data_IF_434031501878
#
_entry.id   IF_434031501878
#
_cell.length_a   1.000
_cell.length_b   1.000
_cell.length_c   1.000
_cell.angle_alpha   90.00
_cell.angle_beta   90.00
_cell.angle_gamma   90.00
#
_symmetry.space_group_name_H-M   'P 1'
#
loop_
_entity.id
_entity.type
_entity.pdbx_description
1 polymer ?
#
# COMPACT_ATOMS: atom_id res chain seq x y z
N UNK A 1 -11.28 -6.76 14.87
CA UNK A 1 -12.50 -7.84 15.02
C UNK A 1 -12.32 -9.11 14.23
N UNK A 2 -12.67 -10.35 15.32
CA UNK A 2 -12.63 -11.58 15.06
C UNK A 2 -12.15 -12.06 13.64
N UNK A 3 -13.29 -12.15 12.78
CA UNK A 3 -13.49 -13.06 11.05
C UNK A 3 -12.64 -12.50 10.62
N UNK A 4 -11.88 -12.81 9.84
CA UNK A 4 -11.04 -12.42 8.52
C UNK A 4 -12.01 -12.52 7.23
N UNK A 5 -12.84 -11.90 7.22
CA UNK A 5 -13.81 -10.84 6.10
C UNK A 5 -13.58 -9.63 6.16
N UNK A 6 -14.41 -9.49 5.13
CA UNK A 6 -14.17 -7.59 4.56
C UNK A 6 -14.57 -6.82 6.29
N UNK A 7 -14.02 -5.43 6.38
CA UNK A 7 -13.91 -4.86 7.36
C UNK A 7 -15.08 -4.15 7.32
N UNK A 8 -16.16 -3.79 6.80
CA UNK A 8 -17.81 -3.63 6.80
C UNK A 8 -18.84 -4.65 7.42
N UNK A 9 -17.98 -5.92 6.55
CA UNK A 9 -18.95 -6.94 7.14
C UNK A 9 -18.87 -7.45 8.40
N UNK A 10 -17.37 -7.69 9.15
CA UNK A 10 -16.77 -7.59 10.51
C UNK A 10 -18.27 -6.63 11.26
N UNK A 11 -17.30 -5.48 10.97
CA UNK A 11 -18.01 -4.24 12.00
C UNK A 11 -19.64 -4.39 11.88
N UNK A 12 -20.66 -4.74 10.87
CA UNK A 12 -21.91 -4.75 10.93
C UNK A 12 -22.34 -6.15 11.81
N UNK A 13 -21.44 -7.27 11.71
CA UNK A 13 -21.76 -8.86 12.20
C UNK A 13 -21.35 -8.39 13.96
N UNK A 14 -20.29 -7.33 13.87
CA UNK A 14 -19.83 -7.17 15.77
C UNK A 14 -20.68 -6.01 16.07
N UNK A 15 -21.90 -5.56 15.58
CA UNK A 15 -22.72 -4.41 15.79
C UNK A 15 -21.99 -3.13 16.32
N UNK A 16 -20.66 -2.55 15.52
CA UNK A 16 -19.87 -1.96 15.64
C UNK A 16 -18.90 -1.24 14.67
N UNK A 17 -19.80 0.07 14.37
CA UNK A 17 -19.59 0.36 13.00
C UNK A 17 -18.10 1.13 12.73
N UNK A 18 -17.23 1.18 12.46
CA UNK A 18 -15.96 1.79 11.77
C UNK A 18 -16.45 3.38 11.44
N UNK A 19 -15.86 3.81 13.04
CA UNK A 19 -16.01 5.59 12.57
C UNK A 19 -14.30 5.97 12.35
N UNK A 20 -14.60 6.32 10.51
CA UNK A 20 -13.71 7.38 10.19
C UNK A 20 -13.09 8.11 10.69
N UNK A 21 -13.73 9.14 11.78
CA UNK A 21 -13.39 10.32 12.16
C UNK A 21 -12.27 10.02 13.14
N UNK A 22 -12.99 8.97 13.88
CA UNK A 22 -11.65 8.24 15.24
C UNK A 22 -10.33 7.97 14.51
N UNK A 23 -10.24 7.23 13.26
CA UNK A 23 -9.57 7.03 12.54
C UNK A 23 -8.70 8.17 12.43
N UNK A 24 -9.09 9.33 11.58
CA UNK A 24 -8.88 10.53 11.22
C UNK A 24 -7.97 11.31 12.68
N UNK A 25 -8.71 11.14 13.60
CA UNK A 25 -8.07 11.76 15.02
C UNK A 25 -6.86 10.75 15.68
N UNK A 26 -6.64 9.81 15.14
CA UNK A 26 -5.54 9.01 15.88
C UNK A 26 -4.57 9.07 14.87
N UNK A 27 -4.92 9.46 13.42
CA UNK A 27 -3.57 9.83 12.24
C UNK A 27 -2.90 11.15 12.75
N UNK A 28 -3.95 12.01 13.13
CA UNK A 28 -3.68 13.60 13.51
C UNK A 28 -2.72 13.70 14.36
N UNK A 29 -2.80 12.64 15.68
CA UNK A 29 -2.18 12.23 17.05
C UNK A 29 -0.78 11.84 16.54
N UNK A 30 -0.65 10.95 15.88
CA UNK A 30 0.03 10.07 15.49
C UNK A 30 0.97 10.77 15.03
N UNK A 31 0.89 12.01 13.97
CA UNK A 31 1.91 12.89 13.58
C UNK A 31 2.60 13.63 13.90
N UNK A 32 1.94 14.34 15.37
CA UNK A 32 2.69 14.88 16.39
C UNK A 32 3.51 13.92 17.35
N UNK A 33 3.89 13.27 17.06
CA UNK A 33 4.39 11.99 18.05
C UNK A 33 5.41 11.49 17.11
N UNK A 34 5.89 11.32 15.69
CA UNK A 34 7.24 11.15 14.80
C UNK A 34 6.61 11.31 13.96
N UNK A 35 8.45 11.38 13.23
CA UNK A 35 8.54 11.89 12.04
C UNK A 35 7.83 11.50 10.81
N UNK A 36 7.55 10.29 10.86
CA UNK A 36 6.56 9.31 9.98
C UNK A 36 5.67 8.82 10.47
N UNK A 37 4.45 8.64 9.57
CA UNK A 37 3.42 7.70 10.30
C UNK A 37 3.26 6.80 8.87
N UNK A 38 3.21 5.36 9.19
CA UNK A 38 3.28 4.56 8.06
C UNK A 38 1.30 3.96 8.21
N UNK A 39 0.48 3.91 7.39
CA UNK A 39 -1.03 3.73 7.26
C UNK A 39 -0.72 2.64 6.33
N UNK A 40 -1.26 1.21 7.22
CA UNK A 40 -1.15 -0.20 6.41
C UNK A 40 -3.24 0.05 6.37
N UNK A 41 -3.17 0.21 4.71
CA UNK A 41 -4.71 -0.50 4.55
C UNK A 41 -5.55 -2.33 4.87
N UNK A 42 -6.67 -2.42 4.28
CA UNK A 42 -6.88 -3.75 4.67
C UNK A 42 -7.27 -4.15 3.79
N UNK A 43 -6.33 -5.16 3.09
CA UNK A 43 -6.86 -5.63 2.04
C UNK A 43 -6.71 -5.41 0.66
N UNK A 44 -7.15 -5.33 -0.33
CA UNK A 44 -7.00 -4.10 -1.60
C UNK A 44 -7.39 -2.79 -1.45
N UNK A 45 -6.75 -2.11 -2.20
CA UNK A 45 -6.84 -0.63 -2.16
C UNK A 45 -8.38 -0.04 -2.37
N UNK A 46 -9.44 -1.20 -2.83
CA UNK A 46 -11.14 -0.46 -2.77
C UNK A 46 -11.42 -1.15 -1.97
N UNK A 47 -11.61 -1.53 -0.42
CA UNK A 47 -12.27 -2.44 0.45
C UNK A 47 -13.35 -1.40 0.82
N UNK A 48 -13.97 -2.15 1.07
CA UNK A 48 -15.40 -1.11 1.82
C UNK A 48 -15.40 -0.91 3.14
N UNK A 49 -14.96 0.19 4.12
CA UNK A 49 -15.21 0.14 5.47
C UNK A 49 -16.40 0.51 5.86
N UNK A 50 -17.48 1.25 5.13
CA UNK A 50 -18.99 0.89 5.47
C UNK A 50 -20.13 0.60 4.43
N UNK A 51 -21.15 1.65 4.06
CA UNK A 51 -21.84 1.75 2.79
C UNK A 51 -21.39 2.51 2.04
N UNK A 52 -20.67 3.43 2.49
CA UNK A 52 -20.62 4.87 1.94
C UNK A 52 -19.04 5.22 1.49
N UNK A 53 -18.02 4.15 2.30
CA UNK A 53 -16.68 4.77 2.37
C UNK A 53 -15.36 3.28 2.00
N UNK A 54 -14.92 3.23 0.87
CA UNK A 54 -13.95 2.24 0.88
C UNK A 54 -12.15 2.82 1.45
N UNK A 55 -11.43 2.26 1.55
CA UNK A 55 -10.01 2.36 1.95
C UNK A 55 -9.68 3.34 0.62
N UNK A 56 -9.77 3.67 -0.46
CA UNK A 56 -9.14 4.85 -1.32
C UNK A 56 -10.18 5.75 -0.72
N UNK A 57 -10.82 6.39 -0.10
CA UNK A 57 -11.90 7.59 0.41
C UNK A 57 -10.58 7.46 1.79
N UNK A 58 -10.52 7.03 2.68
CA UNK A 58 -9.98 7.27 3.91
C UNK A 58 -8.55 7.72 3.39
N UNK A 59 -7.70 7.23 2.42
CA UNK A 59 -6.66 7.41 1.76
C UNK A 59 -6.42 8.86 1.32
N UNK A 60 -7.59 9.27 0.75
CA UNK A 60 -8.15 10.77 0.10
C UNK A 60 -8.27 11.75 1.44
N UNK A 61 -9.00 11.29 2.11
CA UNK A 61 -9.18 12.17 2.91
C UNK A 61 -7.93 12.43 4.46
N UNK A 62 -7.00 11.29 4.47
CA UNK A 62 -5.86 11.80 4.43
C UNK A 62 -5.14 12.24 4.27
N UNK A 63 -5.37 12.71 3.14
CA UNK A 63 -4.15 13.39 1.82
C UNK A 63 -3.02 12.62 1.49
N UNK A 64 -3.04 11.33 2.04
CA UNK A 64 -1.71 10.15 1.54
C UNK A 64 -1.18 9.59 0.60
N UNK A 65 0.27 9.61 0.28
CA UNK A 65 0.43 8.90 -1.07
C UNK A 65 0.76 7.66 -0.74
N UNK A 66 0.56 6.94 -1.95
CA UNK A 66 -0.02 5.32 -1.73
C UNK A 66 1.21 4.74 -2.32
N UNK A 67 1.65 3.73 -1.41
CA UNK A 67 2.54 2.60 -1.68
C UNK A 67 1.84 1.43 -2.20
N UNK A 68 1.72 1.02 -3.25
CA UNK A 68 1.45 -0.36 -3.81
C UNK A 68 2.43 -1.92 -3.20
N UNK A 69 1.97 -2.63 -2.75
CA UNK A 69 2.66 -3.81 -2.80
C UNK A 69 2.19 -5.11 -3.82
N UNK A 70 2.90 -5.30 -4.87
CA UNK A 70 2.04 -6.22 -5.86
C UNK A 70 2.86 -7.57 -5.27
N UNK A 71 1.49 -8.54 -4.99
CA UNK A 71 2.27 -10.00 -5.08
C UNK A 71 2.13 -10.70 -6.87
N UNK A 72 3.85 -10.66 -6.99
CA UNK A 72 4.30 -11.51 -8.09
C UNK A 72 3.47 -13.19 -8.41
N UNK A 73 2.58 -13.02 -9.50
CA UNK A 73 1.65 -14.15 -9.57
C UNK A 73 1.18 -14.44 -11.08
N UNK A 74 0.39 -15.15 -12.02
CA UNK A 74 -0.60 -14.98 -12.62
C UNK A 74 -1.69 -13.84 -12.32
N UNK A 75 -1.40 -13.09 -13.22
CA UNK A 75 -2.78 -12.28 -13.14
C UNK A 75 -2.26 -10.54 -12.57
N UNK A 76 -0.84 -10.77 -11.87
CA UNK A 76 -0.71 -9.51 -11.05
C UNK A 76 -0.42 -8.08 -12.17
N UNK A 77 0.12 -8.36 -13.34
CA UNK A 77 -0.38 -7.37 -14.30
C UNK A 77 -1.36 -6.59 -14.15
N UNK A 78 -2.62 -7.15 -14.32
CA UNK A 78 -4.20 -6.41 -14.75
C UNK A 78 -4.17 -5.82 -13.40
N UNK A 79 -4.18 -6.52 -12.02
CA UNK A 79 -4.02 -6.10 -11.01
C UNK A 79 -3.67 -4.52 -10.44
N UNK A 80 -2.74 -4.82 -10.77
CA UNK A 80 -1.34 -3.67 -10.12
C UNK A 80 -1.69 -2.68 -10.87
N UNK A 81 -2.23 -2.60 -12.46
CA UNK A 81 -2.56 -1.52 -13.24
C UNK A 81 -3.80 -0.97 -13.05
N UNK A 82 -4.77 -1.85 -12.68
CA UNK A 82 -6.14 -1.56 -12.49
C UNK A 82 -6.35 -0.45 -11.05
N UNK A 83 -5.05 -1.15 -9.78
CA UNK A 83 -5.43 -0.21 -8.51
C UNK A 83 -4.48 0.80 -8.78
N UNK A 84 -3.36 0.96 -9.51
CA UNK A 84 -2.73 2.74 -10.18
C UNK A 84 -4.08 3.37 -10.77
N UNK A 85 -4.89 2.42 -11.77
CA UNK A 85 -5.77 3.45 -12.60
C UNK A 85 -7.23 4.19 -11.17
N UNK A 86 -7.25 2.94 -10.33
CA UNK A 86 -7.83 3.22 -9.11
C UNK A 86 -7.85 4.74 -8.36
N UNK A 87 -6.14 4.56 -8.04
CA UNK A 87 -5.14 5.61 -7.23
C UNK A 87 -5.34 6.92 -7.87
N UNK A 88 -5.19 7.16 -8.89
CA UNK A 88 -5.00 7.80 -10.32
C UNK A 88 -6.58 8.89 -9.58
N UNK A 89 -7.70 7.98 -10.22
CA UNK A 89 -8.68 8.31 -10.55
C UNK A 89 -9.53 8.68 -8.79
N UNK A 90 -8.98 8.90 -7.96
CA UNK A 90 -8.99 9.36 -6.50
C UNK A 90 -8.22 10.78 -6.46
N UNK A 91 -7.38 11.12 -7.28
CA UNK A 91 -6.61 12.32 -7.28
C UNK A 91 -5.17 11.80 -6.55
N UNK A 92 -5.16 10.29 -5.71
CA UNK A 92 -3.98 10.07 -4.76
C UNK A 92 -2.72 9.72 -5.96
N UNK A 93 -1.81 10.36 -4.80
CA UNK A 93 -0.49 10.12 -5.77
C UNK A 93 -0.17 8.47 -5.62
N UNK A 94 0.63 7.51 -6.83
CA UNK A 94 1.43 6.49 -6.49
C UNK A 94 3.30 6.64 -6.10
N UNK A 95 3.24 6.52 -5.45
CA UNK A 95 5.00 7.36 -4.64
C UNK A 95 5.66 6.09 -4.70
N UNK A 96 5.46 5.23 -5.18
CA UNK A 96 6.39 3.88 -5.35
C UNK A 96 5.31 2.54 -5.53
N UNK A 97 6.08 1.34 -5.55
CA UNK A 97 5.50 -0.10 -5.64
C UNK A 97 6.90 -1.01 -5.56
N UNK A 98 6.56 -2.31 -4.83
CA UNK A 98 7.12 -3.18 -4.09
C UNK A 98 6.70 -4.31 -5.37
N UNK A 99 7.49 -5.27 -5.69
CA UNK A 99 7.53 -6.17 -6.26
C UNK A 99 7.13 -7.52 -5.02
N UNK A 100 6.11 -8.10 -4.50
CA UNK A 100 6.93 -9.11 -3.09
C UNK A 100 6.59 -10.92 -4.06
N UNK A 101 7.52 -11.44 -4.00
CA UNK A 101 8.00 -12.74 -4.91
C UNK A 101 7.01 -13.50 -4.04
N UNK A 102 5.77 -13.83 -4.15
CA UNK A 102 4.92 -14.49 -3.12
C UNK A 102 5.14 -16.32 -3.51
N UNK A 103 4.99 -16.50 -5.01
CA UNK A 103 5.27 -17.41 -5.45
C UNK A 103 6.63 -17.89 -6.16
N UNK A 104 7.36 -18.80 -5.47
CA UNK A 104 8.75 -18.71 -5.83
C UNK A 104 9.00 -19.83 -7.01
N UNK A 105 7.30 -20.49 -7.61
CA UNK A 105 7.41 -21.10 -8.66
C UNK A 105 7.24 -20.49 -9.95
N UNK A 106 6.76 -18.69 -9.88
CA UNK A 106 6.29 -18.34 -10.80
C UNK A 106 6.80 -18.23 -12.27
N UNK A 107 6.47 -18.93 -13.19
CA UNK A 107 7.16 -18.58 -14.37
C UNK A 107 7.24 -17.03 -14.92
N UNK A 108 8.70 -16.82 -15.66
CA UNK A 108 8.87 -15.78 -16.39
C UNK A 108 8.30 -14.16 -15.32
N UNK A 109 9.09 -14.65 -14.32
CA UNK A 109 8.78 -13.60 -12.93
C UNK A 109 9.73 -12.43 -13.66
N UNK A 110 10.74 -12.27 -14.29
CA UNK A 110 11.75 -11.10 -14.61
C UNK A 110 10.82 -10.56 -15.72
N UNK A 111 10.21 -10.99 -16.44
CA UNK A 111 9.25 -10.82 -17.76
C UNK A 111 8.39 -9.68 -17.32
N UNK A 112 7.50 -10.46 -16.44
CA UNK A 112 6.31 -10.01 -15.73
C UNK A 112 6.79 -8.16 -14.87
N UNK A 113 8.02 -8.77 -14.38
CA UNK A 113 8.43 -7.32 -13.40
C UNK A 113 9.05 -6.30 -14.42
N UNK A 114 9.96 -6.34 -15.84
CA UNK A 114 9.69 -5.71 -16.16
C UNK A 114 8.91 -4.98 -17.16
N UNK A 115 7.34 -6.12 -17.16
CA UNK A 115 6.57 -5.55 -17.83
C UNK A 115 5.66 -3.94 -16.69
N UNK A 116 5.90 -4.51 -15.70
CA UNK A 116 5.25 -3.62 -14.52
C UNK A 116 6.17 -2.51 -14.40
N UNK A 117 7.29 -2.47 -14.40
CA UNK A 117 8.27 -1.47 -14.47
C UNK A 117 8.25 -0.62 -15.77
N UNK A 118 7.81 -0.79 -17.12
CA UNK A 118 7.78 -0.06 -17.97
C UNK A 118 6.44 0.81 -18.04
N UNK A 119 4.46 -0.03 -17.51
CA UNK A 119 4.08 0.41 -17.14
C UNK A 119 3.32 1.08 -15.87
N UNK A 120 4.24 0.65 -14.47
CA UNK A 120 3.29 1.64 -13.59
C UNK A 120 4.24 2.97 -13.70
N UNK A 121 3.49 4.06 -13.66
CA UNK A 121 4.15 5.22 -13.49
C UNK A 121 4.06 5.97 -11.85
N UNK A 122 5.68 4.87 -10.76
CA UNK A 122 5.82 5.30 -9.94
C UNK A 122 7.56 4.35 -9.77
N UNK A 123 7.89 4.89 -8.94
CA UNK A 123 8.94 4.28 -8.86
C UNK A 123 8.97 2.87 -8.22
N UNK A 124 9.94 1.86 -8.54
CA UNK A 124 9.73 0.62 -7.84
C UNK A 124 11.00 0.81 -6.61
N UNK A 125 10.19 0.26 -5.41
CA UNK A 125 10.87 0.44 -3.95
C UNK A 125 12.16 -0.62 -4.17
N UNK A 126 11.57 -2.01 -4.62
CA UNK A 126 12.31 -3.21 -4.43
C UNK A 126 11.76 -4.32 -4.44
N UNK A 127 12.28 -5.36 -5.05
CA UNK A 127 11.93 -6.63 -4.73
C UNK A 127 12.18 -7.37 -3.43
N UNK A 128 11.06 -8.33 -3.13
CA UNK A 128 10.95 -8.65 -2.00
C UNK A 128 11.41 -10.10 -2.33
N UNK A 129 12.17 -11.03 -2.00
CA UNK A 129 12.02 -12.40 -2.23
C UNK A 129 11.56 -13.38 -1.18
N UNK A 130 11.04 -14.80 -1.69
CA UNK A 130 10.34 -15.40 -1.08
C UNK A 130 11.31 -15.88 -0.11
N UNK A 131 10.40 -15.99 1.55
CA UNK A 131 10.68 -16.52 2.49
C UNK A 131 11.52 -15.93 3.16
N UNK A 132 11.74 -14.64 2.71
CA UNK A 132 12.52 -13.48 3.47
C UNK A 132 11.95 -12.90 5.03
N UNK A 133 13.03 -13.27 6.07
CA UNK A 133 12.22 -12.46 7.02
C UNK A 133 12.17 -10.57 6.66
N UNK A 134 11.21 -10.09 7.68
CA UNK A 134 10.62 -8.85 7.39
C UNK A 134 11.97 -7.69 7.53
N UNK A 135 12.65 -8.23 8.40
CA UNK A 135 14.13 -7.55 8.61
C UNK A 135 15.22 -7.70 7.36
N UNK A 136 15.31 -8.64 6.58
CA UNK A 136 15.61 -9.12 5.25
C UNK A 136 15.00 -8.15 4.48
N UNK A 137 12.99 -8.60 4.12
CA UNK A 137 13.02 -7.99 3.28
C UNK A 137 13.12 -6.26 3.52
N UNK A 138 13.07 -5.42 4.29
CA UNK A 138 13.07 -4.41 4.64
C UNK A 138 14.69 -4.02 4.42
N UNK A 139 15.83 -4.39 4.35
CA UNK A 139 17.19 -3.86 3.53
C UNK A 139 16.81 -4.25 1.82
N UNK A 140 16.12 -4.45 1.41
CA UNK A 140 15.58 -4.16 0.04
C UNK A 140 15.19 -3.60 -0.94
N UNK A 141 14.54 -2.63 0.21
CA UNK A 141 13.71 -1.50 0.20
C UNK A 141 14.66 -0.11 0.17
N UNK A 142 14.09 0.45 -1.07
CA UNK A 142 14.92 1.96 -1.44
C UNK A 142 13.55 2.90 -1.11
N UNK A 143 13.48 3.22 -0.06
CA UNK A 143 12.64 4.29 0.45
C UNK A 143 12.51 5.66 0.40
N UNK A 144 14.55 5.87 -0.27
CA UNK A 144 14.50 7.39 0.28
C UNK A 144 13.78 8.54 -1.15
N UNK A 145 13.26 7.53 -2.52
CA UNK A 145 12.25 8.13 -3.26
C UNK A 145 11.11 8.39 -2.90
N UNK A 146 10.33 8.40 -1.93
CA UNK A 146 9.02 8.62 -0.63
C UNK A 146 9.20 9.96 -0.47
N UNK A 147 8.43 11.11 -0.63
CA UNK A 147 8.03 11.99 0.04
C UNK A 147 8.13 11.59 1.31
N UNK A 148 9.44 12.80 2.25
CA UNK A 148 9.61 12.98 3.89
C UNK A 148 10.76 12.20 4.15
N UNK A 149 11.11 11.07 3.08
CA UNK A 149 11.94 10.09 2.89
C UNK A 149 13.57 10.67 2.52
N UNK A 150 13.44 11.33 1.23
CA UNK A 150 15.20 12.08 1.10
C UNK A 150 16.09 12.51 2.13
N UNK A 151 17.36 11.65 2.09
CA UNK A 151 18.24 12.17 3.30
C UNK A 151 18.51 13.52 2.79
N UNK A 152 18.65 14.62 3.97
CA UNK A 152 19.62 15.96 3.66
C UNK A 152 20.70 15.40 3.07
N UNK A 153 21.25 16.19 2.06
CA UNK A 153 23.06 16.44 2.22
C UNK A 153 23.64 16.26 3.48
N UNK A 154 23.95 15.35 3.67
CA UNK A 154 25.07 15.24 4.62
C UNK A 154 26.36 16.75 4.79
N UNK A 155 25.86 17.78 4.75
CA UNK A 155 26.75 19.00 5.22
C UNK A 155 27.87 18.28 5.96
N UNK A 156 29.41 18.20 5.35
CA UNK A 156 31.05 18.27 6.02
C UNK A 156 31.04 18.60 6.04
#
# INVERSE_FOLDING_TARGET
>A
YDPFIAPHIAARMAGRPIEIPVIQQAFERLQALAEVVWVEGVGGFRVPLDERHDTADLARMLALPVVLVVGMRLGCINHALLTAEAIARRELTLAGWVANRIDPAMDCFEANLDTLRAWLNAPLLGVVPYGDSPEQAASMLGLSVLPGFAVAPSTA
#
